data_IF_089556126191
#
_entry.id   IF_089556126191
#
_cell.length_a   1.000
_cell.length_b   1.000
_cell.length_c   1.000
_cell.angle_alpha   90.00
_cell.angle_beta   90.00
_cell.angle_gamma   90.00
#
_symmetry.space_group_name_H-M   'P 1'
#
loop_
_entity.id
_entity.type
_entity.pdbx_description
1 polymer ?
#
# COMPACT_ATOMS: atom_id res chain seq x y z
N UNK A 1 -17.89 2.78 34.55
CA UNK A 1 -18.04 1.20 34.35
C UNK A 1 -18.51 0.24 33.26
N UNK A 2 -19.99 0.92 32.53
CA UNK A 2 -20.28 0.59 31.58
C UNK A 2 -19.30 0.38 30.46
N UNK A 3 -17.96 1.86 29.98
CA UNK A 3 -17.37 2.63 28.84
C UNK A 3 -16.27 1.22 29.12
N UNK A 4 -16.02 0.63 30.06
CA UNK A 4 -14.86 -0.25 30.55
C UNK A 4 -15.25 -1.55 30.05
N UNK A 5 -16.36 -1.86 30.26
CA UNK A 5 -16.62 -3.33 29.75
C UNK A 5 -17.14 -3.39 28.14
N UNK A 6 -17.68 -2.46 27.78
CA UNK A 6 -17.69 -1.99 26.69
C UNK A 6 -16.45 -2.17 25.54
N UNK A 7 -15.55 -1.48 26.17
CA UNK A 7 -14.37 -1.58 25.45
C UNK A 7 -13.09 -2.66 25.50
N UNK A 8 -13.00 -3.69 27.08
CA UNK A 8 -12.72 -5.11 27.00
C UNK A 8 -13.52 -5.99 26.57
N UNK A 9 -15.00 -5.85 26.26
CA UNK A 9 -15.60 -7.05 24.87
C UNK A 9 -15.20 -6.59 23.31
N UNK A 10 -14.75 -5.47 22.82
CA UNK A 10 -14.84 -4.82 21.90
C UNK A 10 -13.20 -5.33 21.51
N UNK A 11 -12.19 -4.91 22.16
CA UNK A 11 -10.98 -6.01 22.06
C UNK A 11 -10.86 -7.16 21.93
N UNK A 12 -11.82 -8.05 22.60
CA UNK A 12 -11.70 -9.25 22.35
C UNK A 12 -11.96 -9.96 21.19
N UNK A 13 -12.75 -9.55 20.68
CA UNK A 13 -12.84 -9.77 18.70
C UNK A 13 -11.72 -9.87 18.10
N UNK A 14 -11.25 -8.64 18.01
CA UNK A 14 -10.09 -8.35 17.69
C UNK A 14 -9.26 -9.02 17.98
N UNK A 15 -8.74 -9.38 19.21
CA UNK A 15 -7.78 -10.14 19.54
C UNK A 15 -7.64 -11.94 19.59
N UNK A 16 -9.36 -12.52 19.58
CA UNK A 16 -9.41 -13.74 19.28
C UNK A 16 -8.72 -13.73 17.87
N UNK A 17 -9.56 -13.25 16.92
CA UNK A 17 -9.22 -13.40 15.44
C UNK A 17 -7.64 -13.04 14.65
N UNK A 18 -6.74 -11.56 15.65
CA UNK A 18 -5.67 -11.94 15.39
C UNK A 18 -4.64 -13.52 15.89
N UNK A 19 -4.93 -13.54 16.91
CA UNK A 19 -4.79 -15.19 17.24
C UNK A 19 -4.64 -16.57 16.89
N UNK A 20 -6.38 -16.25 16.19
CA UNK A 20 -6.46 -17.48 15.51
C UNK A 20 -5.82 -17.54 13.62
N UNK A 21 -5.52 -16.35 13.48
CA UNK A 21 -4.53 -15.67 12.35
C UNK A 21 -3.23 -16.33 12.54
N UNK A 22 -2.53 -15.79 13.68
CA UNK A 22 -1.21 -16.54 13.83
C UNK A 22 -1.36 -18.07 14.26
N UNK A 23 -2.76 -18.78 14.53
CA UNK A 23 -2.15 -20.41 14.91
C UNK A 23 -2.21 -20.77 13.47
N UNK A 24 -2.91 -20.01 12.28
CA UNK A 24 -3.17 -20.70 10.60
C UNK A 24 -2.39 -20.53 9.82
N UNK A 25 -1.59 -19.52 10.08
CA UNK A 25 -0.78 -18.92 9.33
C UNK A 25 0.24 -19.20 9.69
N UNK A 26 1.66 -19.70 8.63
CA UNK A 26 2.82 -19.78 8.84
C UNK A 26 3.70 -18.27 9.45
N UNK A 27 4.17 -18.71 10.35
CA UNK A 27 4.92 -17.23 11.11
C UNK A 27 5.46 -16.60 9.85
N UNK A 28 5.92 -17.03 9.19
CA UNK A 28 6.96 -16.03 7.69
C UNK A 28 5.93 -15.26 7.02
N UNK A 29 4.68 -15.99 6.71
CA UNK A 29 4.03 -14.94 6.26
C UNK A 29 2.75 -13.89 7.14
N UNK A 30 3.12 -14.29 8.35
CA UNK A 30 2.88 -12.89 9.57
C UNK A 30 3.73 -12.45 9.52
N UNK A 31 5.44 -12.39 9.36
CA UNK A 31 6.29 -11.93 9.52
C UNK A 31 5.86 -10.56 7.97
N UNK A 32 5.27 -10.34 7.16
CA UNK A 32 5.50 -9.73 5.70
C UNK A 32 5.48 -8.14 5.87
N UNK A 33 4.20 -8.05 6.56
CA UNK A 33 4.45 -6.24 7.09
C UNK A 33 5.17 -5.69 8.01
N UNK A 34 6.21 -6.43 8.82
CA UNK A 34 7.06 -6.04 9.79
C UNK A 34 8.61 -5.76 9.23
N UNK A 35 8.58 -6.98 8.01
CA UNK A 35 9.55 -6.54 7.21
C UNK A 35 9.85 -5.25 5.91
N UNK A 36 8.34 -5.36 5.10
CA UNK A 36 8.07 -4.23 4.46
C UNK A 36 8.06 -3.26 4.96
N UNK A 37 7.36 -2.28 6.84
CA UNK A 37 7.87 -1.81 7.74
C UNK A 37 8.95 -1.31 7.73
N UNK A 38 9.60 -2.42 8.39
CA UNK A 38 11.34 -2.21 8.46
C UNK A 38 11.54 -1.60 7.04
N UNK A 39 12.08 -2.74 6.08
CA UNK A 39 12.40 -2.04 4.74
C UNK A 39 12.07 -0.32 4.33
N UNK A 40 10.83 -0.16 4.46
CA UNK A 40 10.22 1.56 4.23
C UNK A 40 11.28 2.36 5.30
N UNK A 41 11.35 2.32 6.29
CA UNK A 41 12.33 3.04 7.06
C UNK A 41 13.46 3.37 6.04
N UNK A 42 14.08 2.61 5.48
CA UNK A 42 15.32 3.22 4.79
C UNK A 42 15.20 3.26 3.79
N UNK A 43 13.91 3.22 3.25
CA UNK A 43 13.55 3.55 1.92
C UNK A 43 13.43 5.22 1.85
N UNK A 44 12.47 5.48 2.95
CA UNK A 44 12.40 6.85 3.32
C UNK A 44 13.52 7.58 3.39
N UNK A 45 14.58 6.86 4.49
CA UNK A 45 15.66 7.84 4.77
C UNK A 45 16.86 8.19 3.46
N UNK A 46 16.66 6.87 2.69
CA UNK A 46 16.99 7.34 1.42
C UNK A 46 16.57 8.23 0.42
N UNK A 47 15.16 8.45 0.24
CA UNK A 47 14.43 9.03 -0.69
C UNK A 47 14.42 10.44 -0.12
N UNK A 48 14.83 11.00 1.28
CA UNK A 48 14.99 11.92 1.95
C UNK A 48 16.25 12.73 1.83
N UNK A 49 17.29 11.73 2.50
CA UNK A 49 18.69 11.84 1.87
C UNK A 49 18.67 12.75 0.77
N UNK A 50 18.85 11.90 -0.80
CA UNK A 50 18.67 12.36 -2.01
C UNK A 50 17.95 13.39 -1.92
N UNK A 51 16.97 13.61 -1.66
CA UNK A 51 16.45 15.06 -2.03
C UNK A 51 16.82 16.26 -1.47
N UNK A 52 17.58 15.93 -0.41
CA UNK A 52 18.10 17.03 0.43
C UNK A 52 17.08 18.39 0.90
N UNK A 53 17.57 19.70 0.42
CA UNK A 53 16.47 20.88 1.05
C UNK A 53 15.13 20.23 0.52
N UNK A 54 15.32 20.08 -0.68
CA UNK A 54 13.66 19.73 -1.79
C UNK A 54 13.07 18.95 -1.27
N UNK A 55 13.31 18.46 -0.21
CA UNK A 55 12.30 17.13 0.13
C UNK A 55 11.34 17.88 1.41
N UNK A 56 11.57 19.16 1.61
CA UNK A 56 10.15 20.28 1.94
C UNK A 56 9.31 20.64 1.15
N UNK A 57 9.49 20.64 -0.19
CA UNK A 57 8.91 20.92 -1.82
C UNK A 57 8.06 19.64 -2.07
N UNK A 58 8.59 18.21 -1.60
CA UNK A 58 8.37 17.01 -2.63
C UNK A 58 6.45 16.33 -1.56
N UNK A 59 5.88 16.04 -2.61
CA UNK A 59 4.59 15.55 -1.70
C UNK A 59 5.19 13.87 -1.85
N UNK A 60 5.86 13.70 -2.75
CA UNK A 60 6.50 12.15 -2.41
C UNK A 60 7.07 11.98 -1.20
N UNK A 61 7.94 12.56 -0.58
CA UNK A 61 8.37 12.80 0.94
C UNK A 61 7.43 12.39 1.93
N UNK A 62 6.23 13.84 1.90
CA UNK A 62 5.24 13.48 2.90
C UNK A 62 4.03 12.28 2.89
N UNK A 63 4.19 11.70 1.42
CA UNK A 63 3.63 10.50 1.62
C UNK A 63 4.06 8.97 1.53
N UNK A 64 5.28 9.53 1.57
CA UNK A 64 6.18 8.44 1.93
C UNK A 64 6.45 8.33 3.62
N UNK A 65 6.43 9.68 4.02
CA UNK A 65 6.13 9.33 5.79
C UNK A 65 4.92 9.08 6.37
N UNK A 66 3.72 9.58 6.10
CA UNK A 66 2.45 8.71 5.85
C UNK A 66 2.42 7.40 6.10
N UNK A 67 3.10 6.06 5.03
CA UNK A 67 2.62 5.37 4.68
C UNK A 67 3.55 4.19 6.25
N UNK A 68 4.16 5.40 6.92
CA UNK A 68 4.45 4.46 8.06
C UNK A 68 3.32 3.88 8.74
N UNK A 69 2.38 5.03 8.78
CA UNK A 69 1.28 4.75 9.75
C UNK A 69 0.19 4.02 8.68
N UNK A 70 -0.08 3.82 7.78
CA UNK A 70 -0.94 3.21 6.63
C UNK A 70 -0.35 1.83 6.41
N UNK A 71 0.89 1.27 6.61
CA UNK A 71 1.53 0.10 6.96
C UNK A 71 0.82 -0.67 7.91
N UNK A 72 1.30 -0.03 9.19
CA UNK A 72 0.28 -0.30 10.44
C UNK A 72 -0.73 -0.76 10.27
N UNK A 73 -1.52 0.13 10.02
CA UNK A 73 -2.59 0.16 9.87
C UNK A 73 -3.32 -1.11 8.88
N UNK A 74 -2.96 -0.97 7.69
CA UNK A 74 -3.38 -2.36 6.91
C UNK A 74 -2.90 -3.75 7.57
N UNK A 75 -1.52 -4.05 8.14
CA UNK A 75 -1.26 -4.88 9.23
C UNK A 75 -2.16 -5.08 10.14
N UNK A 76 -2.58 -4.41 10.77
CA UNK A 76 -3.40 -4.34 11.98
C UNK A 76 -5.20 -5.12 11.20
N UNK A 77 -5.57 -4.57 10.38
CA UNK A 77 -6.56 -4.73 9.51
C UNK A 77 -6.99 -6.20 9.24
N UNK A 78 -5.44 -6.74 8.72
CA UNK A 78 -4.94 -8.31 7.66
C UNK A 78 -4.97 -8.94 9.62
N UNK A 79 -4.53 -8.39 10.67
CA UNK A 79 -4.34 -9.61 11.70
C UNK A 79 -6.22 -9.59 12.15
N UNK A 80 -6.74 -8.49 12.03
CA UNK A 80 -7.82 -8.53 12.50
C UNK A 80 -9.33 -9.16 11.82
N UNK A 81 -8.78 -9.66 10.60
CA UNK A 81 -10.03 -10.40 9.92
C UNK A 81 -10.67 -8.83 9.06
N UNK A 82 -10.03 -8.11 9.43
CA UNK A 82 -10.51 -6.91 8.14
C UNK A 82 -10.00 -6.49 6.88
N UNK A 83 -9.79 -7.38 6.06
CA UNK A 83 -9.50 -7.84 4.77
C UNK A 83 -9.55 -7.08 3.26
N UNK A 84 -11.33 -6.69 3.32
CA UNK A 84 -11.28 -5.52 2.60
C UNK A 84 -11.37 -4.59 3.11
N UNK A 85 -10.91 -3.94 4.33
CA UNK A 85 -10.23 -2.55 4.59
C UNK A 85 -9.03 -2.39 4.54
N UNK A 86 -8.12 -3.26 4.91
CA UNK A 86 -6.85 -4.23 4.14
C UNK A 86 -6.37 -3.64 2.74
N UNK A 87 -7.34 -3.81 2.01
CA UNK A 87 -7.32 -3.83 0.76
C UNK A 87 -7.97 -2.48 0.03
N UNK A 88 -8.43 -1.84 0.53
CA UNK A 88 -9.11 -0.31 0.14
C UNK A 88 -7.98 0.51 0.60
N UNK A 89 -7.28 0.37 2.17
CA UNK A 89 -6.38 1.15 2.34
C UNK A 89 -5.00 0.70 1.27
N UNK A 90 -4.91 -0.47 0.74
CA UNK A 90 -3.64 -0.50 -0.14
C UNK A 90 -3.90 -0.16 -1.52
N UNK A 91 -5.30 0.03 -2.09
CA UNK A 91 -5.44 0.73 -3.28
C UNK A 91 -5.30 2.78 -3.37
N UNK A 92 -5.84 3.19 -1.85
CA UNK A 92 -5.50 4.37 -1.15
C UNK A 92 -4.09 4.68 -1.42
N UNK A 93 -3.45 3.92 -0.59
CA UNK A 93 -1.71 4.11 -0.66
C UNK A 93 -1.23 3.87 -2.01
N UNK A 94 -1.33 3.24 -2.95
CA UNK A 94 -1.14 3.45 -4.50
C UNK A 94 -1.38 4.47 -4.82
N UNK A 95 -2.61 4.86 -4.95
CA UNK A 95 -3.28 6.51 -5.70
C UNK A 95 -2.88 7.23 -5.23
N UNK A 96 -2.37 7.31 -3.81
CA UNK A 96 -1.49 8.55 -3.46
C UNK A 96 -0.05 8.50 -3.52
N UNK A 97 0.38 7.57 -3.86
CA UNK A 97 2.26 7.43 -4.55
C UNK A 97 2.07 8.37 -6.05
N UNK A 98 1.28 7.30 -7.06
CA UNK A 98 1.02 8.20 -8.41
C UNK A 98 0.80 9.52 -8.29
N UNK A 99 -0.09 9.98 -7.19
CA UNK A 99 -0.41 11.40 -7.28
C UNK A 99 0.46 12.39 -7.04
N UNK A 100 1.14 11.79 -5.99
CA UNK A 100 2.38 12.68 -5.26
C UNK A 100 3.56 12.75 -6.20
N UNK A 101 3.75 11.11 -7.53
CA UNK A 101 4.55 11.30 -8.27
C UNK A 101 4.41 12.61 -9.15
N UNK A 102 2.98 12.27 -9.85
CA UNK A 102 2.79 13.42 -10.98
C UNK A 102 2.47 14.76 -10.59
N UNK A 103 2.39 14.65 -9.53
CA UNK A 103 2.17 16.46 -8.92
C UNK A 103 4.01 16.76 -8.81
N UNK A 104 4.70 16.00 -8.40
CA UNK A 104 6.07 16.35 -7.89
C UNK A 104 7.12 16.33 -9.36
N UNK A 105 6.78 15.62 -10.17
CA UNK A 105 7.13 15.62 -11.41
C UNK A 105 6.81 17.21 -12.57
N UNK A 106 5.27 17.29 -12.42
CA UNK A 106 4.90 18.41 -13.48
C UNK A 106 4.84 19.55 -12.92
N UNK A 107 5.21 19.93 -11.80
CA UNK A 107 4.94 21.31 -11.14
C UNK A 107 6.58 21.04 -10.00
N UNK A 108 7.95 20.38 -10.34
CA UNK A 108 9.07 20.59 -9.42
C UNK A 108 9.04 21.76 -8.09
N UNK A 109 9.02 22.91 -9.00
CA UNK A 109 9.39 24.36 -8.28
C UNK A 109 8.18 24.81 -7.47
N UNK A 110 7.10 24.50 -7.35
CA UNK A 110 6.11 24.73 -6.35
C UNK A 110 5.66 24.39 -4.95
N UNK A 111 5.85 25.65 -4.72
CA UNK A 111 5.39 25.51 -3.23
C UNK A 111 4.43 24.46 -2.78
N UNK A 112 4.03 23.93 -1.40
CA UNK A 112 3.59 23.01 -1.03
C UNK A 112 1.73 23.14 -1.08
N UNK A 113 1.34 24.54 -0.52
CA UNK A 113 0.26 24.74 -1.18
C UNK A 113 -0.28 25.16 -2.29
N UNK A 114 0.53 25.57 -3.22
CA UNK A 114 0.18 25.67 -4.40
C UNK A 114 0.42 24.15 -5.13
N UNK A 115 0.61 23.22 -4.49
CA UNK A 115 0.37 21.31 -5.00
C UNK A 115 -0.58 21.02 -4.15
N UNK A 116 -0.98 21.25 -3.07
CA UNK A 116 -2.45 20.94 -3.07
C UNK A 116 -3.90 21.43 -3.06
N UNK A 117 -3.71 22.85 -3.94
CA UNK A 117 -4.53 23.26 -5.00
C UNK A 117 -4.36 22.65 -6.59
N UNK A 118 -3.64 22.05 -6.76
CA UNK A 118 -3.32 21.70 -8.15
C UNK A 118 -4.01 20.02 -7.75
N UNK A 119 -3.95 18.92 -6.34
CA UNK A 119 -4.21 17.99 -5.92
C UNK A 119 -6.16 18.15 -5.71
N UNK A 120 -6.45 19.19 -5.45
CA UNK A 120 -7.58 19.37 -5.67
C UNK A 120 -8.51 19.32 -6.71
N UNK A 121 -7.82 20.23 -7.97
CA UNK A 121 -8.42 20.07 -9.09
C UNK A 121 -8.05 18.24 -9.74
N UNK A 122 -7.31 17.99 -9.97
CA UNK A 122 -6.70 16.36 -10.07
C UNK A 122 -7.30 15.59 -9.71
N UNK A 123 -8.46 15.58 -8.30
CA UNK A 123 -9.05 15.10 -7.45
C UNK A 123 -10.67 15.00 -8.73
N UNK A 124 -10.77 16.24 -9.13
CA UNK A 124 -12.40 16.50 -9.94
C UNK A 124 -11.84 15.71 -11.11
N UNK A 125 -10.98 15.84 -11.68
CA UNK A 125 -10.91 15.65 -13.29
C UNK A 125 -10.68 14.32 -14.04
N UNK A 126 -9.06 13.71 -12.86
CA UNK A 126 -8.28 12.89 -13.33
C UNK A 126 -8.00 11.57 -12.00
N UNK A 127 -8.60 10.40 -11.72
CA UNK A 127 -8.14 10.02 -10.80
C UNK A 127 -7.87 8.23 -11.52
N UNK A 128 -7.61 7.20 -10.43
CA UNK A 128 -6.92 5.77 -10.79
C UNK A 128 -6.58 5.87 -12.04
N UNK A 129 -6.79 4.96 -13.13
CA UNK A 129 -5.79 4.60 -14.20
C UNK A 129 -6.00 5.53 -14.78
N UNK A 130 -6.62 7.17 -14.51
CA UNK A 130 -6.61 8.23 -15.84
C UNK A 130 -5.33 9.14 -15.10
N UNK A 131 -4.76 8.36 -14.21
CA UNK A 131 -3.93 9.85 -13.61
C UNK A 131 -2.44 8.61 -13.83
N UNK A 132 -2.69 7.42 -13.73
CA UNK A 132 -1.47 6.13 -13.78
C UNK A 132 -0.91 6.53 -15.33
N UNK A 133 -2.06 6.67 -16.38
CA UNK A 133 -1.80 6.75 -17.56
C UNK A 133 -1.39 8.34 -18.16
N UNK A 134 -1.55 9.24 -17.34
CA UNK A 134 -0.99 10.96 -17.56
C UNK A 134 0.38 11.11 -17.10
N UNK A 135 1.10 9.70 -15.98
CA UNK A 135 2.69 10.14 -15.56
C UNK A 135 3.25 9.48 -16.71
N UNK A 136 4.69 9.58 -16.59
CA UNK A 136 5.85 9.59 -17.22
C UNK A 136 6.35 7.82 -17.14
N UNK A 137 5.79 7.53 -15.73
CA UNK A 137 6.23 6.13 -15.32
C UNK A 137 5.88 5.09 -16.69
N UNK A 138 7.00 4.20 -16.73
CA UNK A 138 7.49 3.22 -17.55
C UNK A 138 6.08 2.06 -16.99
N UNK A 139 5.35 0.86 -17.74
CA UNK A 139 4.93 -0.42 -16.62
C UNK A 139 3.91 0.36 -17.12
N UNK A 140 2.88 1.42 -17.12
CA UNK A 140 1.58 1.95 -16.75
C UNK A 140 0.36 0.69 -17.09
N UNK A 141 0.70 -0.31 -17.98
CA UNK A 141 -0.11 -1.14 -18.09
C UNK A 141 -0.28 -2.15 -16.82
N UNK A 142 0.92 -2.77 -16.16
CA UNK A 142 0.67 -3.26 -14.92
C UNK A 142 -0.18 -2.83 -13.62
N UNK A 143 0.55 -1.24 -13.57
CA UNK A 143 -0.17 -0.40 -12.27
C UNK A 143 -1.39 -0.24 -12.94
N UNK A 144 -1.99 0.18 -14.24
CA UNK A 144 -3.37 0.32 -14.44
C UNK A 144 -4.16 -1.20 -14.19
N UNK A 145 -3.45 -2.59 -14.26
CA UNK A 145 -3.97 -3.81 -14.10
C UNK A 145 -4.47 -3.77 -12.49
N UNK A 146 -3.19 -3.45 -11.71
CA UNK A 146 -2.70 -3.79 -10.35
C UNK A 146 -4.53 -2.74 -9.64
N UNK A 147 -4.27 -1.53 -10.23
CA UNK A 147 -5.05 -0.46 -9.82
C UNK A 147 -6.70 -0.81 -9.38
N UNK A 148 -6.94 -1.22 -11.21
CA UNK A 148 -7.89 -2.38 -11.27
C UNK A 148 -8.56 -3.60 -10.69
N UNK A 149 -7.64 -4.56 -9.92
CA UNK A 149 -7.50 -5.60 -9.18
C UNK A 149 -7.88 -5.00 -7.71
N UNK A 150 -7.38 -4.02 -7.34
CA UNK A 150 -7.77 -3.33 -5.99
C UNK A 150 -9.55 -2.69 -6.06
N UNK A 151 -9.12 -2.14 -7.31
CA UNK A 151 -11.07 -1.62 -7.46
C UNK A 151 -12.26 -1.98 -6.83
N UNK A 152 -11.96 -3.66 -7.19
CA UNK A 152 -12.87 -4.42 -7.25
C UNK A 152 -13.68 -4.95 -5.56
N UNK A 153 -12.74 -4.69 -4.84
CA UNK A 153 -12.46 -4.80 -3.50
C UNK A 153 -13.69 -3.29 -2.63
N UNK A 154 -13.40 -1.78 -3.71
CA UNK A 154 -13.83 -0.89 -2.84
C UNK A 154 -15.72 -0.93 -2.52
N UNK A 155 -16.57 -1.54 -3.33
CA UNK A 155 -17.66 -1.75 -3.64
C UNK A 155 -18.44 -3.08 -2.76
N UNK A 156 -19.22 -3.05 -2.03
CA UNK A 156 -20.11 -4.47 -1.82
C UNK A 156 -20.04 -5.22 -2.61
N UNK A 157 -19.75 -6.95 -3.15
CA UNK A 157 -19.96 -7.24 -4.56
C UNK A 157 -21.37 -7.95 -3.55
N UNK A 158 -22.44 -8.14 -5.28
CA UNK A 158 -23.46 -8.42 -4.92
C UNK A 158 -23.43 -9.97 -3.82
N UNK A 159 -22.21 -11.04 -4.06
CA UNK A 159 -21.58 -12.24 -3.19
C UNK A 159 -21.53 -12.14 -2.10
N UNK A 160 -20.95 -10.63 -1.59
CA UNK A 160 -20.91 -10.19 0.07
C UNK A 160 -22.01 -9.98 0.63
N UNK A 161 -23.05 -9.14 -0.33
CA UNK A 161 -24.46 -8.82 0.52
C UNK A 161 -25.44 -9.98 0.09
N UNK A 162 -25.31 -10.67 -0.58
CA UNK A 162 -26.05 -12.20 -0.52
C UNK A 162 -26.33 -12.79 0.98
N UNK A 163 -26.00 -12.96 1.57
CA UNK A 163 -26.01 -13.68 2.87
C UNK A 163 -26.62 -12.90 4.04
N UNK A 164 -26.59 -11.63 4.05
CA UNK A 164 -26.92 -10.53 5.04
C UNK A 164 -28.12 -10.13 4.40
N UNK A 165 -28.64 -10.11 3.13
CA UNK A 165 -29.57 -9.67 2.26
C UNK A 165 -30.85 -11.17 2.11
N UNK A 166 -30.80 -11.92 2.15
CA UNK A 166 -31.16 -13.17 1.80
C UNK A 166 -31.44 -14.37 2.62
N UNK A 167 -30.46 -14.38 3.47
CA UNK A 167 -30.53 -15.52 4.18
C UNK A 167 -30.90 -15.00 5.93
N UNK A 168 -30.98 -13.68 6.04
CA UNK A 168 -31.43 -13.28 7.12
C UNK A 168 -30.23 -13.61 8.29
N UNK A 169 -29.36 -14.11 8.04
CA UNK A 169 -27.85 -14.23 8.67
C UNK A 169 -27.58 -12.70 9.03
N UNK A 170 -27.92 -11.79 9.56
CA UNK A 170 -27.39 -11.14 10.53
C UNK A 170 -27.44 -11.25 11.93
N UNK A 171 -25.97 -11.82 12.18
CA UNK A 171 -25.73 -11.73 13.29
C UNK A 171 -25.47 -10.16 13.98
N UNK A 172 -26.32 -10.26 15.18
CA UNK A 172 -26.29 -8.69 15.60
C UNK A 172 -24.93 -8.24 15.86
N UNK A 173 -24.10 -9.37 15.98
CA UNK A 173 -22.94 -9.10 16.13
C UNK A 173 -21.65 -9.25 15.15
N UNK A 174 -20.79 -8.13 15.26
CA UNK A 174 -19.93 -8.05 13.93
C UNK A 174 -18.95 -8.98 14.45
N UNK A 175 -19.00 -10.41 13.67
CA UNK A 175 -17.67 -11.06 14.32
C UNK A 175 -16.81 -10.94 12.90
N UNK A 176 -15.59 -10.82 13.35
CA UNK A 176 -14.58 -10.71 12.71
C UNK A 176 -14.08 -12.40 12.75
N UNK A 177 -13.76 -12.67 11.23
CA UNK A 177 -13.72 -13.83 11.24
C UNK A 177 -12.13 -14.46 10.31
N UNK A 178 -11.47 -14.74 10.34
CA UNK A 178 -10.37 -15.95 9.71
C UNK A 178 -10.79 -16.22 8.56
N UNK A 179 -10.36 -15.28 7.19
CA UNK A 179 -11.19 -16.29 5.81
C UNK A 179 -9.57 -16.43 4.92
N UNK A 180 -9.03 -17.21 5.04
CA UNK A 180 -8.00 -17.47 4.71
C UNK A 180 -7.76 -17.01 2.55
N UNK A 181 -8.69 -17.05 1.94
CA UNK A 181 -8.61 -16.54 0.68
C UNK A 181 -8.49 -15.31 0.65
N UNK A 182 -8.62 -14.41 1.53
CA UNK A 182 -8.90 -12.68 1.64
C UNK A 182 -7.56 -12.56 1.92
N UNK A 183 -7.33 -13.39 3.26
CA UNK A 183 -5.93 -13.14 3.49
C UNK A 183 -4.53 -13.46 2.69
N UNK A 184 -4.89 -14.05 1.90
CA UNK A 184 -4.19 -14.57 0.85
C UNK A 184 -4.03 -13.36 -0.29
N UNK A 185 -5.38 -13.04 -0.58
CA UNK A 185 -5.42 -11.75 -1.57
C UNK A 185 -4.79 -10.37 -0.66
N UNK A 186 -5.00 -10.25 0.67
CA UNK A 186 -4.20 -9.34 1.01
C UNK A 186 -2.47 -9.33 1.05
N UNK A 187 -2.35 -10.88 1.81
CA UNK A 187 -0.89 -10.87 1.57
C UNK A 187 -0.01 -10.47 -0.03
N UNK A 188 -0.72 -10.76 -1.12
CA UNK A 188 -0.74 -10.66 -2.74
C UNK A 188 -0.34 -8.93 -3.03
N UNK A 189 -1.46 -8.50 -2.59
CA UNK A 189 -1.49 -7.00 -2.78
C UNK A 189 -0.89 -6.22 -2.35
N UNK A 190 -0.25 -6.18 -0.61
CA UNK A 190 0.56 -6.15 0.04
C UNK A 190 2.24 -6.05 -1.09
N UNK A 191 2.23 -7.11 -1.13
CA UNK A 191 3.36 -7.50 -2.26
C UNK A 191 3.30 -6.30 -3.49
N UNK A 192 2.10 -6.41 -4.23
CA UNK A 192 2.27 -5.87 -5.90
C UNK A 192 2.35 -4.63 -4.99
N UNK A 193 1.54 -3.77 -4.08
CA UNK A 193 1.77 -2.42 -4.30
C UNK A 193 2.83 -1.83 -3.63
N UNK A 194 3.94 -2.87 -2.91
CA UNK A 194 4.66 -2.11 -2.38
C UNK A 194 6.10 -2.30 -3.32
N UNK A 195 5.82 -3.43 -4.29
CA UNK A 195 6.55 -3.18 -5.67
C UNK A 195 6.34 -2.13 -6.28
N UNK A 196 4.98 -1.74 -6.33
CA UNK A 196 5.00 -0.41 -7.28
C UNK A 196 4.99 1.06 -6.64
N UNK A 197 5.20 1.03 -5.03
CA UNK A 197 5.86 1.95 -4.58
C UNK A 197 7.73 2.48 -5.33
N UNK A 198 8.17 0.82 -4.59
CA UNK A 198 9.50 1.13 -4.64
C UNK A 198 9.79 1.15 -6.07
N UNK A 199 8.97 0.82 -7.25
CA UNK A 199 9.13 1.26 -8.50
C UNK A 199 8.90 2.57 -9.00
N UNK A 200 8.08 3.51 -8.20
CA UNK A 200 8.07 4.68 -8.11
C UNK A 200 9.08 5.80 -7.66
N UNK A 201 9.56 5.57 -6.56
CA UNK A 201 10.45 6.00 -6.08
C UNK A 201 12.03 5.61 -6.68
N UNK A 202 11.90 4.75 -7.55
CA UNK A 202 13.26 4.27 -8.20
C UNK A 202 12.82 5.35 -9.25
N UNK A 203 11.78 5.03 -9.81
CA UNK A 203 11.48 6.39 -11.65
C UNK A 203 11.47 7.49 -11.22
N UNK A 204 10.88 8.07 -9.82
CA UNK A 204 11.57 9.43 -9.74
C UNK A 204 13.11 9.94 -9.64
N UNK A 205 13.65 9.46 -8.88
CA UNK A 205 14.90 9.67 -8.32
C UNK A 205 15.99 8.18 -8.31
N UNK A 206 16.60 7.99 -9.59
CA UNK A 206 17.46 7.27 -10.16
C UNK A 206 18.50 7.08 -9.47
N UNK A 207 19.25 7.61 -8.22
CA UNK A 207 19.88 7.00 -7.37
C UNK A 207 19.56 6.20 -6.38
N UNK A 208 17.87 5.98 -6.25
CA UNK A 208 17.45 4.58 -5.07
C UNK A 208 17.87 4.06 -5.59
N UNK A 209 18.30 3.49 -7.12
CA UNK A 209 18.56 2.19 -7.59
C UNK A 209 19.70 1.50 -6.95
N UNK A 210 20.70 2.40 -7.38
CA UNK A 210 21.94 2.45 -6.25
C UNK A 210 22.00 1.54 -5.02
N UNK A 211 20.92 2.68 -4.03
CA UNK A 211 20.47 2.33 -2.86
C UNK A 211 20.01 0.88 -2.94
N UNK A 212 19.46 0.50 -3.39
CA UNK A 212 18.42 -0.99 -3.17
C UNK A 212 19.11 -1.95 -3.74
N UNK A 213 20.05 -1.85 -4.71
CA UNK A 213 21.42 -3.38 -5.04
C UNK A 213 22.26 -3.25 -3.66
N UNK A 214 22.64 -2.07 -3.09
CA UNK A 214 23.69 -2.13 -1.78
C UNK A 214 22.53 -2.91 -0.67
N UNK A 215 21.81 -2.76 -0.71
CA UNK A 215 20.62 -3.89 0.13
C UNK A 215 20.69 -5.12 0.15
N UNK A 216 21.15 -6.01 0.33
CA UNK A 216 20.99 -7.65 0.04
C UNK A 216 19.41 -7.56 0.72
N UNK A 217 19.12 -7.41 1.93
CA UNK A 217 18.16 -7.82 2.56
C UNK A 217 16.53 -7.08 1.52
N UNK A 218 16.71 -5.93 0.97
CA UNK A 218 15.43 -5.73 0.53
C UNK A 218 15.89 -6.25 -1.07
N UNK A 219 16.35 -6.69 -1.36
CA UNK A 219 16.65 -6.96 -2.66
C UNK A 219 16.22 -8.38 -2.91
N UNK A 220 16.34 -9.20 -1.46
CA UNK A 220 16.55 -10.67 -1.54
C UNK A 220 14.31 -10.50 -0.89
N UNK A 221 14.21 -9.50 -0.71
CA UNK A 221 12.68 -9.78 -0.41
C UNK A 221 11.54 -9.52 -1.56
N UNK A 222 12.77 -8.13 -2.60
CA UNK A 222 12.12 -8.18 -3.96
C UNK A 222 11.68 -9.78 -4.69
N UNK A 223 13.03 -10.05 -4.52
CA UNK A 223 12.59 -11.49 -5.46
C UNK A 223 12.23 -12.22 -4.72
N UNK A 224 11.73 -12.73 -3.55
CA UNK A 224 11.20 -13.93 -3.36
C UNK A 224 9.62 -13.11 -3.20
N UNK A 225 9.40 -11.97 -2.90
CA UNK A 225 7.55 -11.52 -3.19
C UNK A 225 7.46 -11.60 -4.41
N UNK A 226 8.65 -11.77 -5.71
CA UNK A 226 8.66 -11.69 -7.35
C UNK A 226 8.30 -10.36 -7.42
N UNK A 227 8.46 -9.18 -6.94
CA UNK A 227 8.45 -7.61 -7.45
C UNK A 227 8.67 -7.42 -8.62
N UNK A 228 7.68 -7.98 -9.97
CA UNK A 228 7.88 -7.58 -11.04
C UNK A 228 8.92 -6.09 -11.67
N UNK A 229 7.95 -5.17 -10.99
CA UNK A 229 8.00 -3.76 -11.08
C UNK A 229 9.59 -3.14 -11.17
N UNK A 230 10.07 -3.75 -10.00
CA UNK A 230 11.40 -3.04 -9.26
C UNK A 230 12.43 -3.66 -9.78
N UNK A 231 12.19 -4.94 -9.73
CA UNK A 231 13.35 -6.36 -10.59
C UNK A 231 13.47 -5.95 -12.02
N UNK A 232 12.24 -5.30 -12.38
CA UNK A 232 12.87 -5.12 -14.66
C UNK A 232 13.81 -3.75 -14.56
N UNK A 233 13.26 -2.78 -13.13
CA UNK A 233 13.78 -1.56 -13.39
C UNK A 233 15.43 -1.87 -13.04
N UNK A 234 15.37 -2.62 -11.84
CA UNK A 234 17.11 -2.68 -11.44
C UNK A 234 17.48 -3.50 -12.40
N UNK A 235 17.12 -4.42 -12.93
CA UNK A 235 18.15 -5.18 -14.18
C UNK A 235 18.07 -4.38 -15.59
N UNK A 236 17.15 -3.12 -16.05
CA UNK A 236 17.86 -2.49 -17.39
C UNK A 236 18.44 -1.54 -16.55
N UNK A 237 18.41 -1.10 -15.60
CA UNK A 237 19.70 -0.49 -14.90
C UNK A 237 21.32 -0.75 -15.06
N UNK A 238 20.91 -1.77 -15.19
CA UNK A 238 22.45 -3.12 -14.75
C UNK A 238 22.98 -3.24 -15.78
N UNK A 239 21.93 -3.17 -17.04
CA UNK A 239 22.23 -3.53 -18.12
C UNK A 239 22.54 -2.12 -19.22
N UNK A 240 22.70 -1.22 -18.39
CA UNK A 240 23.14 0.25 -19.14
C UNK A 240 22.08 0.63 -19.91
N UNK A 241 20.70 0.50 -19.79
CA UNK A 241 19.08 1.20 -20.49
C UNK A 241 18.68 1.66 -20.04
#
# INVERSE_FOLDING_TARGET
MTEKLIFEEFDKYFVAVEKETKEKEKQVRYQLWIDWYSNWIDLYRWLEQLAGERKFKLFLIFRSFELFKQILWVCKCVYSGAYHTAIRELRFILESFIQAYYVDKEHPDSEMECKLEIIKEIDKLIFGSKLINKTDLHNKKRLTELYSELSKYVHPTYKQMKPALKEGKVEPHILFTYDGELFDRCYIFTNKVMDALVFVLMSFEKRMIGKIQEDKILTQLLEESNCKLSLDLLRKYMNGE
#
